data_IF_744755045085
#
_entry.id   IF_744755045085
#
_cell.length_a   1.000
_cell.length_b   1.000
_cell.length_c   1.000
_cell.angle_alpha   90.00
_cell.angle_beta   90.00
_cell.angle_gamma   90.00
#
_symmetry.space_group_name_H-M   'P 1'
#
loop_
_entity.id
_entity.type
_entity.pdbx_description
1 polymer ?
#
# COMPACT_ATOMS: atom_id res chain seq x y z
N UNK A 1 88.54 -40.24 -24.63
CA UNK A 1 89.90 -38.69 -25.00
C UNK A 1 89.78 -38.44 -23.85
N UNK A 2 90.55 -38.66 -22.86
CA UNK A 2 91.23 -37.79 -21.57
C UNK A 2 89.91 -37.35 -20.68
N UNK A 3 89.81 -37.72 -19.37
CA UNK A 3 91.18 -37.45 -18.29
C UNK A 3 90.57 -36.07 -17.38
N UNK A 4 89.92 -36.60 -16.17
CA UNK A 4 90.59 -36.78 -15.08
C UNK A 4 90.11 -37.73 -13.34
N UNK A 5 90.60 -38.39 -13.04
CA UNK A 5 90.73 -39.13 -11.95
C UNK A 5 91.02 -38.13 -10.22
N UNK A 6 90.63 -38.34 -9.45
CA UNK A 6 91.46 -38.76 -8.25
C UNK A 6 90.37 -39.31 -7.27
N UNK A 7 90.39 -40.83 -7.32
CA UNK A 7 91.06 -41.38 -5.41
C UNK A 7 90.40 -41.45 -4.30
N UNK A 8 89.38 -42.34 -3.67
CA UNK A 8 90.08 -43.84 -3.59
C UNK A 8 89.91 -43.88 -1.64
N UNK A 9 89.25 -44.43 -1.25
CA UNK A 9 89.35 -45.57 -0.10
C UNK A 9 89.10 -44.60 1.52
N UNK A 10 88.76 -45.06 2.59
CA UNK A 10 88.61 -46.43 3.57
C UNK A 10 87.48 -45.82 4.10
N UNK A 11 87.20 -47.54 4.58
CA UNK A 11 86.63 -47.90 5.47
C UNK A 11 86.83 -47.69 6.80
N UNK A 12 85.80 -47.89 7.55
CA UNK A 12 85.43 -48.71 8.78
C UNK A 12 84.14 -48.66 9.18
N UNK A 13 84.15 -50.29 9.76
CA UNK A 13 82.68 -50.29 9.79
C UNK A 13 82.09 -50.49 12.16
N UNK A 14 80.61 -50.51 11.91
CA UNK A 14 80.20 -51.07 12.91
C UNK A 14 79.00 -50.23 13.39
N UNK A 15 77.76 -50.95 13.75
CA UNK A 15 76.97 -51.38 14.44
C UNK A 15 75.22 -50.13 14.26
N UNK A 16 74.07 -50.84 14.89
CA UNK A 16 73.09 -50.64 15.19
C UNK A 16 72.22 -49.76 14.64
N UNK A 17 71.09 -49.43 14.06
CA UNK A 17 69.97 -49.26 14.31
C UNK A 17 69.06 -50.05 13.54
N UNK A 18 67.78 -50.66 14.23
CA UNK A 18 66.63 -50.98 13.42
C UNK A 18 66.00 -49.73 13.72
N UNK A 19 66.06 -49.36 12.34
CA UNK A 19 64.77 -47.90 12.08
C UNK A 19 63.56 -48.09 11.79
N UNK A 20 62.18 -48.03 12.32
CA UNK A 20 61.27 -48.41 12.58
C UNK A 20 60.59 -47.51 11.20
N UNK A 21 59.49 -47.84 10.67
CA UNK A 21 58.63 -47.04 9.37
C UNK A 21 57.49 -46.48 10.48
N UNK A 22 58.08 -44.86 10.10
CA UNK A 22 57.03 -44.15 10.58
C UNK A 22 56.40 -43.11 9.55
N UNK A 23 55.64 -43.83 8.31
CA UNK A 23 54.63 -42.83 7.69
C UNK A 23 54.23 -41.49 8.44
N UNK A 24 55.10 -40.33 8.42
CA UNK A 24 54.05 -38.81 8.91
C UNK A 24 52.99 -38.72 7.63
N UNK A 25 51.76 -39.75 8.39
CA UNK A 25 50.41 -38.98 7.56
C UNK A 25 50.15 -37.63 8.25
N UNK A 26 50.50 -36.52 7.22
CA UNK A 26 50.48 -34.91 8.37
C UNK A 26 48.93 -35.41 7.32
N UNK A 27 47.52 -35.12 8.41
CA UNK A 27 46.56 -35.37 8.09
C UNK A 27 46.25 -33.72 7.78
N UNK A 28 46.02 -33.59 6.09
CA UNK A 28 45.14 -32.50 5.89
C UNK A 28 43.82 -32.40 6.56
N UNK A 29 43.28 -31.60 7.86
CA UNK A 29 42.51 -31.39 7.88
C UNK A 29 41.82 -30.45 7.03
N UNK A 30 41.01 -31.12 6.22
CA UNK A 30 39.67 -30.21 5.49
C UNK A 30 38.82 -30.08 6.59
N UNK A 31 38.75 -28.66 6.91
CA UNK A 31 38.21 -27.94 7.67
C UNK A 31 36.82 -28.03 6.78
N UNK A 32 35.81 -28.46 6.91
CA UNK A 32 34.51 -28.54 6.21
C UNK A 32 34.05 -26.74 6.16
N UNK A 33 34.33 -25.90 5.16
CA UNK A 33 33.88 -24.54 5.20
C UNK A 33 32.31 -24.63 5.33
N UNK A 34 31.67 -24.13 5.79
CA UNK A 34 30.40 -24.07 5.44
C UNK A 34 30.07 -23.43 4.57
N UNK A 35 29.19 -23.77 3.41
CA UNK A 35 28.14 -23.11 2.34
C UNK A 35 27.15 -22.70 2.09
N UNK A 36 26.79 -21.77 3.00
CA UNK A 36 26.22 -20.47 3.26
C UNK A 36 26.14 -19.95 1.70
N UNK A 37 24.93 -19.75 1.25
CA UNK A 37 24.91 -19.39 0.01
C UNK A 37 23.24 -18.63 -0.17
N UNK A 38 23.46 -17.42 -0.98
CA UNK A 38 22.23 -17.35 -1.73
C UNK A 38 22.49 -16.75 -3.13
N UNK A 39 21.59 -18.15 -3.91
CA UNK A 39 21.70 -18.03 -5.23
C UNK A 39 20.21 -17.62 -6.42
N UNK A 40 20.11 -16.16 -7.14
CA UNK A 40 21.36 -15.65 -6.95
C UNK A 40 21.63 -14.87 -5.52
N UNK A 41 23.08 -14.12 -5.95
CA UNK A 41 23.56 -13.64 -4.37
C UNK A 41 23.36 -11.77 -4.70
N UNK A 42 22.71 -11.34 -5.77
CA UNK A 42 21.79 -10.36 -5.47
C UNK A 42 20.48 -10.37 -7.04
N UNK A 43 19.70 -9.60 -6.62
CA UNK A 43 18.55 -9.41 -7.33
C UNK A 43 17.95 -8.24 -7.57
N UNK A 44 17.12 -7.37 -8.77
CA UNK A 44 16.91 -6.22 -9.29
C UNK A 44 15.27 -6.33 -8.85
N UNK A 45 14.55 -5.46 -8.10
CA UNK A 45 13.24 -5.48 -8.88
C UNK A 45 12.84 -3.79 -9.76
N UNK A 46 12.04 -4.25 -10.46
CA UNK A 46 11.81 -3.27 -11.27
C UNK A 46 10.20 -2.81 -11.23
N UNK A 47 10.63 -0.97 -10.90
CA UNK A 47 9.81 -0.38 -10.86
C UNK A 47 8.63 -0.13 -11.42
N UNK A 48 7.32 0.32 -10.81
CA UNK A 48 6.16 0.38 -12.06
C UNK A 48 6.47 1.40 -12.93
N UNK A 49 6.25 1.48 -14.50
CA UNK A 49 6.50 2.26 -15.08
C UNK A 49 5.60 3.77 -14.90
N UNK A 50 4.33 3.42 -14.42
CA UNK A 50 2.82 4.46 -13.71
C UNK A 50 2.67 4.02 -12.74
N UNK A 51 1.97 4.95 -12.27
CA UNK A 51 0.76 4.43 -11.12
C UNK A 51 0.25 5.70 -10.75
N UNK A 52 -1.11 5.41 -11.31
CA UNK A 52 -2.40 6.37 -11.25
C UNK A 52 -3.58 5.84 -9.74
N UNK A 53 -3.58 6.61 -8.94
CA UNK A 53 -4.58 6.85 -7.94
C UNK A 53 -5.01 7.71 -7.64
N UNK A 54 -6.14 7.55 -7.07
CA UNK A 54 -7.02 8.88 -6.51
C UNK A 54 -6.00 9.64 -5.06
N UNK A 55 -6.42 10.60 -5.13
CA UNK A 55 -5.40 11.48 -4.12
C UNK A 55 -5.95 11.49 -2.72
N UNK A 56 -6.90 11.60 -2.50
CA UNK A 56 -7.89 11.16 -1.07
C UNK A 56 -7.91 9.73 -0.93
N UNK A 57 -6.99 8.69 -1.36
CA UNK A 57 -6.90 7.20 -1.23
C UNK A 57 -6.73 6.82 0.44
N UNK A 58 -6.94 6.42 1.00
CA UNK A 58 -7.07 5.76 2.39
C UNK A 58 -5.60 5.65 2.88
N UNK A 59 -5.21 6.51 3.55
CA UNK A 59 -3.57 6.27 4.86
C UNK A 59 -3.66 5.11 4.83
N UNK A 60 -3.02 4.19 4.85
CA UNK A 60 -2.22 2.57 5.15
C UNK A 60 -2.40 1.83 4.05
N UNK A 61 -3.37 2.30 2.93
CA UNK A 61 -3.58 1.23 1.69
C UNK A 61 -2.15 1.02 1.44
N UNK A 62 -1.80 -0.44 0.66
CA UNK A 62 -0.93 -0.24 -0.18
C UNK A 62 -1.70 -0.45 -1.42
N UNK A 63 -0.66 0.44 -2.61
CA UNK A 63 -1.28 0.66 -3.65
C UNK A 63 -0.89 0.04 -4.74
N UNK A 64 0.72 -0.78 -4.43
CA UNK A 64 1.30 -0.99 -5.22
C UNK A 64 1.98 -2.64 -4.13
N UNK A 65 2.48 -3.89 -5.18
CA UNK A 65 3.28 -4.87 -4.80
C UNK A 65 4.18 -5.06 -6.16
N UNK A 66 5.40 -5.03 -6.17
CA UNK A 66 6.18 -5.78 -6.78
C UNK A 66 5.59 -7.16 -7.16
N UNK A 67 6.38 -7.98 -8.57
CA UNK A 67 6.66 -9.16 -8.25
C UNK A 67 7.87 -9.52 -7.28
N UNK A 68 8.00 -10.64 -7.10
CA UNK A 68 8.83 -11.20 -6.45
C UNK A 68 10.58 -11.07 -6.70
N UNK A 69 11.07 -10.69 -5.74
CA UNK A 69 12.57 -10.67 -6.36
C UNK A 69 13.03 -11.98 -5.99
N UNK A 70 13.47 -13.17 -6.12
CA UNK A 70 13.72 -14.79 -5.65
C UNK A 70 15.29 -14.52 -5.49
N UNK A 71 15.53 -15.27 -4.38
CA UNK A 71 16.85 -16.37 -4.11
C UNK A 71 16.67 -17.94 -3.74
N UNK A 72 17.46 -18.46 -3.77
CA UNK A 72 17.59 -20.02 -2.85
C UNK A 72 18.63 -19.61 -1.88
N UNK A 73 17.92 -19.94 -0.91
CA UNK A 73 19.50 -19.77 0.50
C UNK A 73 19.17 -21.59 0.50
N UNK A 74 20.74 -21.59 0.22
CA UNK A 74 21.46 -23.00 1.00
C UNK A 74 22.19 -22.55 1.93
N UNK A 75 22.34 -23.95 3.28
CA UNK A 75 23.29 -23.62 3.86
C UNK A 75 23.17 -24.97 4.38
N UNK A 76 24.31 -25.61 4.98
CA UNK A 76 25.76 -26.66 5.15
C UNK A 76 25.44 -26.88 6.95
N UNK A 77 25.17 -25.72 7.37
CA UNK A 77 25.14 -25.66 9.04
C UNK A 77 24.25 -26.10 9.63
N UNK A 78 23.87 -26.73 10.68
CA UNK A 78 22.70 -26.91 11.53
C UNK A 78 23.14 -26.24 12.84
N UNK A 79 22.07 -25.03 13.44
CA UNK A 79 21.75 -24.28 14.43
C UNK A 79 21.17 -23.33 14.17
N UNK A 80 21.18 -22.56 15.78
CA UNK A 80 20.17 -21.09 15.35
C UNK A 80 20.84 -20.20 14.49
N UNK A 81 20.16 -19.50 13.41
CA UNK A 81 20.04 -17.98 12.82
C UNK A 81 19.68 -17.23 13.01
N UNK A 82 20.58 -16.07 12.59
CA UNK A 82 19.86 -14.70 12.58
C UNK A 82 19.71 -14.10 11.68
N UNK A 83 18.55 -13.78 11.07
CA UNK A 83 18.24 -13.00 9.77
C UNK A 83 18.16 -11.66 10.05
N UNK A 84 18.78 -10.85 9.58
CA UNK A 84 19.54 -9.60 9.74
C UNK A 84 18.50 -8.87 8.28
N UNK A 85 18.00 -7.38 8.73
CA UNK A 85 17.82 -6.60 7.03
C UNK A 85 18.15 -5.33 7.47
N UNK A 86 19.53 -5.15 6.24
CA UNK A 86 19.84 -3.20 6.44
C UNK A 86 19.87 -2.83 5.39
N UNK A 87 19.91 -1.50 5.23
CA UNK A 87 20.54 -0.81 4.09
C UNK A 87 21.95 -1.06 3.76
N UNK A 88 22.17 -0.47 2.43
CA UNK A 88 23.93 -1.11 2.22
C UNK A 88 23.80 0.57 2.38
N UNK A 89 24.94 1.35 2.48
CA UNK A 89 25.13 2.64 2.72
C UNK A 89 24.20 3.59 3.55
N UNK A 90 24.21 4.81 3.41
CA UNK A 90 23.06 5.34 4.19
C UNK A 90 21.28 5.12 3.90
N UNK A 91 20.98 4.82 5.64
CA UNK A 91 19.58 4.43 5.33
C UNK A 91 18.90 5.79 4.50
N UNK A 92 17.85 4.93 3.70
CA UNK A 92 16.38 6.08 3.12
C UNK A 92 16.12 6.94 4.25
N UNK A 93 15.36 8.28 4.06
CA UNK A 93 14.32 9.10 5.20
C UNK A 93 13.56 8.42 5.44
N UNK A 94 13.09 8.10 6.70
CA UNK A 94 11.61 7.02 7.39
C UNK A 94 10.71 8.13 7.52
N UNK A 95 9.74 7.63 6.65
CA UNK A 95 8.46 8.43 6.30
C UNK A 95 7.84 8.87 7.97
N UNK A 96 7.13 9.58 8.35
CA UNK A 96 6.22 10.09 9.41
C UNK A 96 4.93 9.02 9.77
N UNK A 97 4.86 8.30 8.79
CA UNK A 97 3.95 7.23 9.15
C UNK A 97 4.15 6.29 9.53
N UNK A 98 5.75 5.88 10.14
CA UNK A 98 6.24 4.32 10.75
C UNK A 98 5.83 3.65 9.82
N UNK A 99 5.62 2.16 10.14
CA UNK A 99 5.66 0.69 10.24
C UNK A 99 6.39 0.61 8.85
N UNK A 100 7.47 0.84 9.06
CA UNK A 100 8.73 0.69 8.06
C UNK A 100 8.92 1.04 6.61
N UNK A 101 7.92 2.46 7.17
CA UNK A 101 7.62 2.98 5.71
C UNK A 101 8.77 4.31 5.45
N UNK A 102 9.11 4.37 4.29
CA UNK A 102 9.83 5.28 3.97
C UNK A 102 9.72 6.54 2.34
N UNK A 103 10.18 7.85 2.50
CA UNK A 103 9.88 9.01 1.90
C UNK A 103 10.32 8.28 0.35
N UNK A 104 9.23 8.39 -0.62
CA UNK A 104 9.48 8.07 -2.00
C UNK A 104 9.92 9.77 -2.47
N UNK A 105 9.81 10.50 -1.87
CA UNK A 105 9.96 12.28 -2.06
C UNK A 105 8.60 12.49 -2.57
N UNK A 106 7.51 11.81 -2.96
CA UNK A 106 6.56 12.39 -3.58
C UNK A 106 5.66 12.49 -1.83
N UNK A 107 4.99 13.65 -1.84
CA UNK A 107 3.92 13.87 -0.67
C UNK A 107 3.18 12.33 -0.37
N UNK A 108 2.61 11.88 0.21
CA UNK A 108 1.52 11.04 0.83
C UNK A 108 1.94 9.71 0.35
N UNK A 109 2.89 9.68 -0.54
CA UNK A 109 3.40 8.36 -1.15
C UNK A 109 4.90 7.43 -0.13
N UNK A 110 4.50 6.14 0.05
CA UNK A 110 6.22 5.95 1.22
C UNK A 110 6.04 4.73 0.38
N UNK A 111 7.27 3.93 0.43
CA UNK A 111 7.65 2.64 0.14
C UNK A 111 8.16 2.11 1.56
N UNK A 112 7.87 0.78 1.27
CA UNK A 112 8.90 -0.22 1.98
C UNK A 112 9.27 -1.85 1.39
N UNK A 113 10.40 -1.90 2.10
CA UNK A 113 10.42 -3.44 1.59
C UNK A 113 10.51 -4.34 2.59
N UNK A 114 9.80 -5.48 1.93
CA UNK A 114 8.55 -6.51 2.49
C UNK A 114 9.50 -7.92 2.02
N UNK A 115 9.99 -8.56 3.47
CA UNK A 115 10.84 -10.07 3.07
C UNK A 115 10.30 -11.16 3.63
N UNK A 116 9.76 -11.98 2.86
CA UNK A 116 9.40 -13.28 3.17
C UNK A 116 10.75 -14.62 3.48
N UNK A 117 10.77 -14.76 4.43
CA UNK A 117 11.55 -15.72 4.84
C UNK A 117 11.00 -17.31 5.16
N UNK A 118 11.85 -18.24 4.52
CA UNK A 118 11.27 -19.31 4.26
C UNK A 118 12.24 -20.27 4.49
N UNK A 119 11.91 -21.36 5.57
CA UNK A 119 12.96 -22.31 5.96
C UNK A 119 12.19 -23.56 5.54
N UNK A 120 13.11 -25.18 5.77
CA UNK A 120 12.69 -26.58 5.17
C UNK A 120 11.50 -26.40 6.70
N UNK A 121 11.44 -26.01 7.43
CA UNK A 121 10.44 -25.87 8.43
C UNK A 121 8.95 -25.10 8.15
N UNK A 122 7.96 -25.58 9.05
CA UNK A 122 6.61 -24.48 9.22
C UNK A 122 6.50 -23.45 9.70
N UNK A 123 7.53 -22.68 9.34
CA UNK A 123 7.27 -21.33 10.08
C UNK A 123 8.32 -20.11 8.72
N UNK A 124 7.56 -20.08 8.42
CA UNK A 124 7.41 -18.41 7.40
C UNK A 124 7.61 -17.26 8.12
N UNK A 125 8.47 -16.01 7.95
CA UNK A 125 8.31 -15.14 8.48
C UNK A 125 8.63 -13.72 7.26
N UNK A 126 7.93 -12.93 7.71
CA UNK A 126 7.90 -11.00 7.36
C UNK A 126 8.45 -10.57 8.35
N UNK A 127 9.25 -9.80 7.59
CA UNK A 127 9.95 -8.76 8.23
C UNK A 127 10.08 -7.54 6.95
N UNK A 128 10.62 -5.91 7.30
CA UNK A 128 10.28 -5.06 6.31
C UNK A 128 11.65 -4.02 7.18
N UNK A 129 12.69 -3.83 5.99
CA UNK A 129 13.90 -3.01 5.97
C UNK A 129 13.33 -1.39 7.08
N UNK A 130 14.02 -1.22 8.18
CA UNK A 130 15.30 -2.23 8.41
C UNK A 130 15.07 -2.55 10.38
N UNK A 131 14.20 -3.89 10.04
CA UNK A 131 13.65 -4.40 11.68
C UNK A 131 15.23 -4.92 11.71
N UNK A 132 16.01 -4.70 12.65
CA UNK A 132 17.15 -5.11 12.48
C UNK A 132 17.29 -6.36 13.84
N UNK A 133 17.19 -7.75 13.16
CA UNK A 133 17.29 -8.68 13.25
C UNK A 133 16.16 -9.74 13.64
N UNK A 134 15.67 -10.64 12.85
CA UNK A 134 15.01 -11.65 13.61
C UNK A 134 16.02 -13.30 14.00
N UNK A 135 15.73 -13.60 14.84
CA UNK A 135 16.35 -15.35 14.96
C UNK A 135 15.46 -16.32 14.44
N UNK A 136 16.08 -17.21 14.01
CA UNK A 136 15.58 -18.04 13.31
C UNK A 136 16.56 -19.56 13.67
N UNK A 137 15.46 -20.08 14.42
CA UNK A 137 16.42 -21.95 15.05
C UNK A 137 16.17 -22.54 13.64
N UNK A 138 17.21 -23.30 12.70
CA UNK A 138 17.71 -23.65 11.74
C UNK A 138 17.93 -24.96 12.48
N UNK A 139 16.73 -26.18 13.03
CA UNK A 139 17.14 -27.27 13.48
C UNK A 139 17.21 -28.60 12.48
N UNK A 140 17.56 -28.97 12.01
CA UNK A 140 18.11 -30.10 10.90
C UNK A 140 17.40 -30.01 9.66
N UNK A 141 17.70 -28.84 8.89
CA UNK A 141 17.31 -28.19 7.70
C UNK A 141 18.16 -28.45 6.57
N UNK A 142 18.18 -29.08 5.61
CA UNK A 142 18.85 -29.59 4.69
C UNK A 142 18.34 -28.74 3.45
N UNK A 143 18.75 -27.78 2.85
CA UNK A 143 19.06 -26.94 1.04
C UNK A 143 17.66 -27.28 0.54
N UNK A 144 17.36 -26.67 -0.46
CA UNK A 144 17.46 -24.91 -0.10
C UNK A 144 15.87 -24.43 -0.15
N UNK A 145 15.87 -23.37 0.55
CA UNK A 145 14.75 -22.87 0.81
C UNK A 145 14.45 -20.96 0.18
N UNK A 146 13.28 -21.24 -0.58
CA UNK A 146 13.01 -19.46 -1.54
C UNK A 146 12.77 -18.63 -0.65
N UNK A 147 13.74 -17.51 -1.10
CA UNK A 147 13.41 -16.37 0.22
C UNK A 147 13.10 -15.56 -1.13
N UNK A 148 12.20 -14.24 -0.60
CA UNK A 148 11.78 -13.31 -1.45
C UNK A 148 11.43 -11.88 -0.41
N UNK A 149 11.65 -11.36 -1.55
CA UNK A 149 11.60 -9.74 -1.89
C UNK A 149 10.64 -8.92 -2.53
N UNK A 150 9.83 -8.24 -1.76
CA UNK A 150 8.66 -7.06 -2.56
C UNK A 150 9.00 -5.71 -1.83
N UNK A 151 9.23 -4.86 -2.92
CA UNK A 151 8.60 -3.60 -2.85
C UNK A 151 6.99 -3.59 -2.80
N UNK A 152 7.15 -2.60 -2.14
CA UNK A 152 5.28 -2.24 -1.34
C UNK A 152 5.00 -0.84 -1.45
N UNK A 153 4.14 -0.07 -2.23
CA UNK A 153 4.14 1.78 -2.41
C UNK A 153 2.93 1.56 -1.13
N UNK A 154 2.48 2.48 -0.42
CA UNK A 154 2.02 3.03 0.94
C UNK A 154 1.24 4.20 0.78
N UNK A 155 0.12 4.54 1.06
CA UNK A 155 -0.37 5.92 1.23
C UNK A 155 0.02 6.11 2.44
N UNK A 156 0.88 7.28 2.76
CA UNK A 156 0.77 8.41 3.84
C UNK A 156 0.48 8.94 4.54
N UNK A 157 -0.45 9.81 3.76
CA UNK A 157 -1.32 10.94 4.21
C UNK A 157 -2.46 11.17 3.53
N UNK A 158 -3.62 11.93 3.55
CA UNK A 158 -4.81 11.70 3.08
C UNK A 158 -4.88 12.96 1.35
N UNK A 159 -3.35 13.32 1.22
CA UNK A 159 -3.66 14.02 -0.18
C UNK A 159 -1.82 13.56 -0.47
N UNK A 160 -2.15 12.75 -2.03
CA UNK A 160 -1.19 11.93 -2.52
C UNK A 160 -0.67 12.96 -3.77
N UNK A 161 0.20 13.53 -3.76
CA UNK A 161 0.94 14.37 -4.98
C UNK A 161 0.99 13.76 -6.15
N UNK A 162 1.55 14.44 -7.22
CA UNK A 162 1.76 13.84 -8.84
C UNK A 162 3.34 13.67 -8.83
N UNK A 163 4.09 13.01 -9.10
CA UNK A 163 5.08 13.18 -9.09
C UNK A 163 5.97 12.29 -10.19
N UNK A 164 7.51 11.90 -9.80
CA UNK A 164 8.05 10.96 -9.86
C UNK A 164 9.08 10.71 -8.94
N UNK A 165 8.96 9.44 -9.08
CA UNK A 165 10.56 8.67 -8.25
C UNK A 165 11.36 7.74 -8.39
N UNK A 166 12.68 7.54 -7.94
CA UNK A 166 13.54 6.61 -8.45
C UNK A 166 13.84 6.20 -7.17
N UNK A 167 14.58 4.68 -7.04
CA UNK A 167 14.80 4.04 -5.64
C UNK A 167 16.51 3.52 -6.50
N UNK A 168 16.73 3.44 -7.16
CA UNK A 168 18.01 3.25 -8.04
C UNK A 168 18.89 3.35 -7.01
N UNK A 169 19.20 4.26 -5.90
CA UNK A 169 20.26 4.15 -4.94
C UNK A 169 20.15 3.48 -3.84
N UNK A 170 18.82 3.18 -3.88
CA UNK A 170 18.68 2.31 -2.46
C UNK A 170 18.73 1.03 -2.90
N UNK A 171 19.56 0.01 -1.58
CA UNK A 171 19.85 -1.19 -1.09
C UNK A 171 19.62 -2.37 -0.50
N UNK A 172 18.41 -2.61 -0.66
CA UNK A 172 18.17 -3.96 0.73
C UNK A 172 18.71 -4.93 1.20
N UNK A 173 19.86 -5.37 1.50
CA UNK A 173 20.30 -6.25 2.23
C UNK A 173 19.88 -7.58 2.95
N UNK A 174 19.85 -8.73 2.74
CA UNK A 174 19.39 -9.65 3.62
C UNK A 174 21.06 -10.06 3.93
N UNK A 175 20.84 -10.57 4.97
CA UNK A 175 21.98 -11.17 5.95
C UNK A 175 21.71 -12.67 6.47
N UNK A 176 22.29 -13.23 6.46
CA UNK A 176 22.11 -14.76 6.34
C UNK A 176 23.77 -15.40 6.70
N UNK A 177 24.35 -15.43 8.10
CA UNK A 177 25.64 -15.54 8.67
C UNK A 177 26.33 -14.54 7.75
N UNK A 178 27.26 -15.28 7.41
CA UNK A 178 28.08 -14.55 6.50
C UNK A 178 28.09 -14.29 4.97
N UNK A 179 26.74 -14.29 4.66
CA UNK A 179 26.62 -14.33 3.29
C UNK A 179 25.48 -13.50 3.22
N UNK A 180 25.21 -12.46 1.88
CA UNK A 180 24.17 -11.38 1.78
C UNK A 180 23.52 -11.66 0.48
N UNK A 181 22.82 -11.39 0.29
CA UNK A 181 21.26 -10.98 -0.49
C UNK A 181 21.23 -10.02 -1.18
N UNK A 182 21.48 -8.90 -1.49
CA UNK A 182 20.95 -7.89 -2.37
C UNK A 182 20.29 -7.57 -3.15
N UNK A 183 19.05 -6.81 -2.54
CA UNK A 183 17.92 -6.63 -3.64
C UNK A 183 18.34 -5.07 -3.74
N UNK A 184 18.34 -4.65 -5.38
CA UNK A 184 18.56 -3.31 -5.79
C UNK A 184 17.09 -3.12 -6.66
N UNK A 185 17.11 -1.76 -6.56
CA UNK A 185 15.55 -0.97 -7.42
C UNK A 185 15.91 -0.56 -8.80
N UNK A 186 15.89 -0.48 -9.74
CA UNK A 186 15.41 -0.14 -11.10
C UNK A 186 14.47 0.28 -11.68
N UNK A 187 14.51 1.31 -12.92
CA UNK A 187 13.61 2.41 -13.18
C UNK A 187 13.11 3.18 -12.58
N UNK A 188 11.84 4.27 -13.48
CA UNK A 188 11.27 5.58 -12.48
C UNK A 188 9.97 5.16 -12.17
N UNK A 189 9.43 5.39 -11.74
CA UNK A 189 7.68 5.53 -11.49
C UNK A 189 7.33 7.32 -11.73
N UNK A 190 6.85 7.60 -12.43
CA UNK A 190 5.92 8.63 -12.80
C UNK A 190 4.15 8.19 -11.99
N UNK A 191 4.01 8.90 -10.77
CA UNK A 191 2.65 8.79 -9.87
C UNK A 191 1.75 9.93 -10.62
N UNK A 192 0.87 9.67 -10.23
CA UNK A 192 -0.37 10.57 -11.03
C UNK A 192 -1.57 10.46 -10.52
N UNK A 193 -1.61 11.41 -9.34
CA UNK A 193 -2.76 11.63 -8.47
C UNK A 193 -4.06 12.05 -9.02
N UNK A 194 -5.05 11.44 -9.14
CA UNK A 194 -6.42 11.99 -9.30
C UNK A 194 -7.11 12.10 -8.54
N UNK A 195 -8.40 12.98 -8.70
CA UNK A 195 -9.17 13.77 -7.94
C UNK A 195 -10.62 14.39 -8.84
N UNK A 196 -11.82 14.82 -7.74
CA UNK A 196 -12.79 15.16 -8.45
C UNK A 196 -13.32 16.74 -7.81
N UNK A 197 -13.26 17.86 -8.95
CA UNK A 197 -12.98 18.81 -8.44
C UNK A 197 -14.87 19.10 -8.26
N UNK A 198 -15.27 20.46 -7.22
CA UNK A 198 -16.38 21.18 -7.40
C UNK A 198 -16.23 22.31 -8.13
N UNK A 199 -17.20 22.49 -9.01
CA UNK A 199 -17.08 23.70 -9.81
C UNK A 199 -17.32 25.28 -9.16
N UNK A 200 -19.05 24.24 -9.20
CA UNK A 200 -20.22 25.41 -9.07
C UNK A 200 -20.74 24.76 -8.52
N UNK A 201 -21.74 25.40 -8.12
CA UNK A 201 -23.45 24.57 -7.21
C UNK A 201 -23.91 25.61 -7.33
N UNK A 202 -25.22 25.06 -6.80
CA UNK A 202 -26.55 26.46 -6.27
C UNK A 202 -26.54 26.22 -4.99
N UNK A 203 -26.46 27.40 -4.65
CA UNK A 203 -26.16 27.48 -2.83
C UNK A 203 -28.00 27.84 -2.20
N UNK A 204 -28.76 28.02 -3.24
CA UNK A 204 -30.07 27.87 -2.66
C UNK A 204 -30.99 27.35 -3.59
N UNK A 205 -32.09 26.63 -3.17
CA UNK A 205 -32.68 25.65 -4.18
C UNK A 205 -34.43 26.50 -3.86
N UNK A 206 -34.97 27.39 -4.11
CA UNK A 206 -36.41 27.94 -4.44
C UNK A 206 -36.97 26.74 -4.24
N UNK A 207 -37.94 26.41 -3.35
CA UNK A 207 -39.08 25.44 -3.39
C UNK A 207 -40.32 26.20 -3.97
N UNK A 208 -40.56 26.64 -3.93
CA UNK A 208 -41.47 27.98 -4.23
C UNK A 208 -42.64 27.62 -3.04
N UNK A 209 -44.01 27.65 -3.50
CA UNK A 209 -45.22 28.11 -2.46
C UNK A 209 -46.09 26.54 -3.26
N UNK A 210 -46.23 25.93 -2.21
CA UNK A 210 -47.50 24.62 -2.10
C UNK A 210 -49.26 25.04 -1.32
N UNK A 211 -49.44 24.37 -2.08
CA UNK A 211 -50.77 24.54 -0.79
C UNK A 211 -50.93 23.12 -0.12
N UNK A 212 -51.03 23.32 1.32
CA UNK A 212 -51.66 22.23 2.04
C UNK A 212 -52.80 21.37 1.60
N UNK A 213 -53.57 21.65 1.27
CA UNK A 213 -54.36 20.96 0.20
C UNK A 213 -54.00 20.07 -1.02
N UNK A 214 -53.10 19.97 -1.43
CA UNK A 214 -52.39 19.23 -2.48
C UNK A 214 -51.26 18.10 -1.13
N UNK A 215 -51.06 18.33 -0.08
CA UNK A 215 -50.41 17.48 0.72
C UNK A 215 -51.17 16.94 1.66
N UNK A 216 -52.18 15.29 0.84
CA UNK A 216 -53.39 14.83 1.81
C UNK A 216 -53.03 13.75 2.40
N UNK A 217 -51.94 13.18 2.68
CA UNK A 217 -51.25 11.67 3.25
C UNK A 217 -49.79 11.56 3.65
N UNK A 218 -49.65 11.33 4.46
CA UNK A 218 -48.19 11.04 4.56
C UNK A 218 -47.54 10.21 3.34
N UNK A 219 -46.11 10.56 2.84
CA UNK A 219 -45.90 10.61 1.72
C UNK A 219 -46.09 11.14 0.58
N UNK A 220 -47.21 12.18 0.36
CA UNK A 220 -47.17 12.94 -0.92
C UNK A 220 -46.12 13.94 -0.80
N UNK A 221 -46.07 14.19 -1.61
CA UNK A 221 -44.88 15.20 -1.98
C UNK A 221 -45.63 16.28 -3.16
N UNK A 222 -45.06 17.94 -3.06
CA UNK A 222 -45.00 18.60 -3.52
C UNK A 222 -44.23 19.27 -4.08
N UNK A 223 -44.05 20.69 -5.49
CA UNK A 223 -43.11 21.46 -5.50
C UNK A 223 -41.59 20.91 -5.91
N UNK A 224 -41.60 19.97 -7.13
CA UNK A 224 -40.23 19.31 -7.35
C UNK A 224 -39.16 21.02 -8.23
N UNK A 225 -38.32 21.14 -7.54
CA UNK A 225 -37.02 21.45 -8.12
C UNK A 225 -35.67 21.13 -8.34
N UNK A 226 -35.44 21.12 -9.75
CA UNK A 226 -34.36 20.74 -9.77
C UNK A 226 -32.99 21.70 -9.46
N UNK A 227 -31.88 21.18 -8.91
CA UNK A 227 -30.67 21.96 -8.86
C UNK A 227 -29.55 20.92 -9.37
N UNK A 228 -28.27 21.55 -9.32
CA UNK A 228 -27.28 21.14 -10.05
C UNK A 228 -25.74 21.06 -9.13
N UNK A 229 -24.95 20.27 -9.24
CA UNK A 229 -23.89 20.61 -8.29
C UNK A 229 -22.84 20.04 -9.85
N UNK A 230 -22.01 21.26 -10.53
CA UNK A 230 -20.95 21.28 -11.55
C UNK A 230 -19.68 20.49 -10.93
N UNK A 231 -19.37 19.45 -11.27
CA UNK A 231 -17.64 18.69 -10.84
C UNK A 231 -17.10 18.52 -12.08
N UNK A 232 -15.83 18.56 -12.06
CA UNK A 232 -14.64 18.34 -13.08
C UNK A 232 -13.82 17.00 -12.74
N UNK A 233 -13.84 15.62 -13.14
CA UNK A 233 -13.09 14.66 -12.47
C UNK A 233 -11.33 14.13 -13.71
N UNK A 234 -10.68 14.32 -12.76
CA UNK A 234 -9.30 14.28 -13.70
C UNK A 234 -9.35 13.16 -14.33
N UNK A 235 -9.91 12.10 -13.97
CA UNK A 235 -9.98 10.91 -14.94
C UNK A 235 -11.04 10.02 -15.23
N UNK A 236 -11.68 9.41 -15.94
CA UNK A 236 -13.02 8.69 -16.06
C UNK A 236 -12.97 7.33 -15.44
N UNK A 237 -11.85 7.10 -14.60
CA UNK A 237 -11.83 5.42 -13.62
C UNK A 237 -12.08 5.87 -12.68
N UNK A 238 -12.45 6.91 -12.35
CA UNK A 238 -12.55 7.59 -11.02
C UNK A 238 -14.35 7.53 -11.08
N UNK A 239 -14.78 7.29 -9.46
CA UNK A 239 -15.89 7.22 -9.26
C UNK A 239 -16.25 7.94 -8.14
N UNK A 240 -16.95 8.98 -8.30
CA UNK A 240 -17.10 9.80 -7.37
C UNK A 240 -18.54 9.90 -6.78
N UNK A 241 -18.57 9.97 -5.66
CA UNK A 241 -19.68 9.55 -4.58
C UNK A 241 -20.49 11.31 -3.49
N UNK A 242 -21.30 11.30 -3.33
CA UNK A 242 -21.78 12.50 -2.58
C UNK A 242 -22.56 11.84 -1.48
N UNK A 243 -22.28 12.65 -0.51
CA UNK A 243 -23.33 12.46 0.86
C UNK A 243 -23.72 13.55 1.40
N UNK A 244 -24.86 14.07 1.43
CA UNK A 244 -25.78 14.91 2.12
C UNK A 244 -26.03 14.90 3.39
N UNK A 245 -25.48 15.71 4.27
CA UNK A 245 -25.85 15.91 5.75
C UNK A 245 -27.05 16.83 6.11
N UNK A 246 -27.49 16.70 6.88
CA UNK A 246 -28.09 17.55 7.59
C UNK A 246 -29.24 16.74 8.75
N UNK A 247 -30.38 17.55 9.51
CA UNK A 247 -31.12 16.88 10.16
C UNK A 247 -32.26 16.00 9.76
N UNK A 248 -32.33 14.84 9.85
CA UNK A 248 -33.28 13.83 9.63
C UNK A 248 -34.91 14.25 10.31
N UNK A 249 -35.82 14.04 9.56
CA UNK A 249 -37.36 14.34 9.97
C UNK A 249 -37.60 13.08 11.21
N UNK A 250 -38.02 13.56 12.24
CA UNK A 250 -38.28 12.93 13.30
C UNK A 250 -39.10 11.33 12.93
N UNK A 251 -40.27 11.58 11.88
CA UNK A 251 -41.30 10.26 11.97
C UNK A 251 -40.83 9.76 10.25
N UNK A 252 -39.99 10.49 9.55
CA UNK A 252 -39.30 9.65 8.24
C UNK A 252 -37.91 10.16 8.05
N UNK A 253 -37.03 9.83 8.28
CA UNK A 253 -35.19 9.64 8.64
C UNK A 253 -35.03 9.54 7.04
N UNK A 254 -35.89 9.14 5.90
CA UNK A 254 -35.03 9.38 4.69
C UNK A 254 -35.69 10.71 3.82
N UNK A 255 -36.03 11.91 4.96
CA UNK A 255 -36.23 13.29 4.55
C UNK A 255 -35.93 14.27 5.19
N UNK A 256 -35.04 15.44 4.96
CA UNK A 256 -34.59 16.40 5.86
C UNK A 256 -35.85 16.98 6.95
N UNK A 257 -35.25 17.73 7.65
CA UNK A 257 -36.07 18.09 8.49
C UNK A 257 -36.79 19.42 8.09
N UNK A 258 -37.76 20.39 8.30
CA UNK A 258 -37.47 21.79 8.29
C UNK A 258 -37.16 22.05 9.40
N UNK A 259 -35.80 22.48 9.41
CA UNK A 259 -35.37 23.12 10.91
C UNK A 259 -35.64 24.28 11.08
N UNK A 260 -35.83 25.37 10.13
CA UNK A 260 -35.94 26.83 10.85
C UNK A 260 -37.39 27.35 10.06
N UNK A 261 -38.28 26.75 9.37
CA UNK A 261 -39.11 27.18 8.91
C UNK A 261 -40.57 26.65 9.92
N UNK A 262 -41.85 27.63 9.46
CA UNK A 262 -42.93 27.80 11.02
C UNK A 262 -43.58 27.06 10.22
N UNK A 263 -43.72 25.71 9.30
CA UNK A 263 -44.56 24.86 8.56
C UNK A 263 -44.30 23.61 9.50
N UNK A 264 -45.68 22.72 10.06
CA UNK A 264 -45.25 21.32 10.64
C UNK A 264 -45.81 20.39 9.80
N UNK A 265 -45.27 19.31 10.09
CA UNK A 265 -45.55 17.96 9.32
C UNK A 265 -45.34 17.80 7.79
N UNK A 266 -44.40 18.93 7.43
CA UNK A 266 -43.70 18.33 6.31
C UNK A 266 -42.20 18.57 6.51
N UNK A 267 -41.38 17.79 5.61
CA UNK A 267 -40.02 18.11 5.41
C UNK A 267 -39.42 18.25 3.54
N UNK A 268 -38.23 18.18 3.69
CA UNK A 268 -37.80 18.22 2.37
C UNK A 268 -37.23 16.72 1.99
N UNK A 269 -37.22 16.35 0.66
CA UNK A 269 -36.60 15.53 -0.22
C UNK A 269 -35.86 15.13 -1.21
N UNK A 270 -34.63 15.04 -0.95
CA UNK A 270 -33.64 15.11 -1.78
C UNK A 270 -33.59 13.48 -2.93
N UNK A 271 -33.57 13.92 -4.08
CA UNK A 271 -33.60 12.69 -4.85
C UNK A 271 -32.15 13.09 -6.28
N UNK A 272 -31.60 11.99 -6.42
CA UNK A 272 -30.70 11.94 -7.61
C UNK A 272 -31.36 10.73 -9.02
N UNK A 273 -31.39 11.38 -10.00
CA UNK A 273 -32.97 10.66 -10.68
C UNK A 273 -33.82 10.22 -9.98
N UNK A 274 -34.47 8.93 -9.98
CA UNK A 274 -35.85 8.86 -8.95
C UNK A 274 -35.32 8.31 -7.58
N UNK A 275 -33.49 7.83 -7.72
CA UNK A 275 -33.25 7.97 -6.11
C UNK A 275 -33.46 8.28 -4.85
N UNK A 276 -33.76 8.17 -3.90
CA UNK A 276 -34.09 9.09 -2.68
C UNK A 276 -32.50 9.08 -2.15
N UNK A 277 -32.48 10.41 -1.47
CA UNK A 277 -31.00 10.61 -0.57
C UNK A 277 -31.36 10.74 0.95
N UNK A 278 -31.07 9.82 1.10
CA UNK A 278 -31.24 9.56 3.08
C UNK A 278 -30.31 10.94 3.54
N UNK A 279 -30.58 11.52 4.45
CA UNK A 279 -29.36 11.98 5.48
C UNK A 279 -28.34 11.38 5.62
N UNK A 280 -27.24 11.06 5.77
CA UNK A 280 -25.59 11.08 5.77
C UNK A 280 -25.65 9.50 5.27
N UNK A 281 -25.94 9.24 4.60
CA UNK A 281 -25.78 8.17 3.30
C UNK A 281 -25.10 8.28 1.83
N UNK A 282 -24.40 7.73 1.64
CA UNK A 282 -23.29 7.83 0.71
C UNK A 282 -23.96 7.13 -0.66
N UNK A 283 -24.19 8.29 -1.58
CA UNK A 283 -24.80 8.18 -3.14
C UNK A 283 -23.61 8.05 -3.66
N UNK A 284 -23.39 6.84 -4.97
CA UNK A 284 -22.73 6.92 -5.95
C UNK A 284 -23.37 8.20 -7.38
N UNK A 285 -22.23 8.55 -7.79
CA UNK A 285 -22.56 9.15 -8.78
C UNK A 285 -22.43 8.91 -10.38
N UNK A 286 -22.30 7.26 -10.17
CA UNK A 286 -21.42 6.59 -11.26
C UNK A 286 -19.74 7.38 -11.78
N UNK A 287 -19.67 6.69 -12.60
CA UNK A 287 -18.38 7.25 -13.58
C UNK A 287 -18.26 8.02 -14.34
N UNK A 288 -17.37 9.25 -14.24
CA UNK A 288 -17.90 10.26 -15.05
C UNK A 288 -17.85 9.65 -16.88
N UNK A 289 -18.41 10.27 -17.35
CA UNK A 289 -18.29 10.32 -18.65
C UNK A 289 -17.31 10.73 -19.59
N UNK A 290 -16.68 11.98 -19.05
CA UNK A 290 -15.93 12.70 -19.50
C UNK A 290 -15.06 13.31 -18.62
N UNK A 291 -13.67 13.43 -18.92
CA UNK A 291 -12.82 14.69 -18.36
C UNK A 291 -13.19 15.69 -18.01
N UNK A 292 -13.98 16.60 -18.76
CA UNK A 292 -14.80 17.86 -18.93
C UNK A 292 -15.90 18.00 -17.83
N UNK A 293 -16.33 19.29 -17.45
CA UNK A 293 -17.04 19.48 -16.32
C UNK A 293 -18.47 18.79 -16.69
N UNK A 294 -18.86 18.48 -15.54
CA UNK A 294 -20.49 17.89 -15.87
C UNK A 294 -21.50 17.92 -14.88
N UNK A 295 -22.59 18.67 -15.27
CA UNK A 295 -23.71 18.88 -14.13
C UNK A 295 -24.36 17.36 -13.61
N UNK A 296 -24.57 17.53 -11.93
CA UNK A 296 -24.70 16.30 -11.44
C UNK A 296 -26.40 16.83 -11.00
N UNK A 297 -27.11 16.53 -11.82
CA UNK A 297 -28.79 16.86 -11.38
C UNK A 297 -29.71 16.12 -10.54
N UNK A 298 -30.09 17.08 -9.72
CA UNK A 298 -30.49 16.88 -8.23
C UNK A 298 -31.88 17.48 -8.15
N UNK A 299 -32.74 16.65 -7.20
CA UNK A 299 -34.06 17.01 -7.13
C UNK A 299 -34.34 17.60 -5.74
N UNK A 300 -35.05 18.40 -5.36
CA UNK A 300 -35.19 19.13 -3.63
C UNK A 300 -36.96 18.72 -4.01
N UNK A 301 -38.00 18.26 -3.36
CA UNK A 301 -39.28 18.33 -2.84
C UNK A 301 -40.18 18.53 -2.08
N UNK A 302 -41.07 19.09 -1.28
CA UNK A 302 -41.30 18.92 -0.27
C UNK A 302 -42.39 17.63 -0.38
N UNK A 303 -42.73 16.83 1.20
CA UNK A 303 -42.93 15.51 1.62
C UNK A 303 -43.29 15.53 2.73
N UNK A 304 -45.00 15.09 2.97
CA UNK A 304 -45.84 15.23 4.37
C UNK A 304 -44.96 13.96 5.00
N UNK A 305 -45.03 14.67 6.28
CA UNK A 305 -44.06 13.68 7.47
C UNK A 305 -45.23 13.32 8.26
N UNK A 306 -46.39 13.74 8.20
CA UNK A 306 -47.10 13.75 9.62
C UNK A 306 -48.56 13.66 8.59
N UNK A 307 -49.72 13.28 9.57
CA UNK A 307 -51.15 12.99 9.15
C UNK A 307 -51.52 14.65 9.13
N UNK A 308 -51.14 15.83 9.65
CA UNK A 308 -51.44 17.09 9.74
C UNK A 308 -50.51 18.03 9.15
N UNK A 309 -50.66 18.63 8.39
CA UNK A 309 -49.77 19.74 7.67
C UNK A 309 -50.58 20.87 8.09
N UNK A 310 -49.45 21.86 9.11
CA UNK A 310 -49.88 23.14 9.19
C UNK A 310 -49.00 24.50 8.23
N UNK A 311 -49.95 25.21 7.46
CA UNK A 311 -49.27 26.40 6.73
C UNK A 311 -47.51 26.95 7.34
N UNK A 312 -47.13 27.44 6.80
CA UNK A 312 -45.81 28.29 7.23
C UNK A 312 -45.16 28.22 6.15
N UNK A 313 -43.76 28.86 6.77
CA UNK A 313 -42.13 28.10 5.93
C UNK A 313 -41.48 27.17 6.20
N UNK A 314 -40.88 26.50 4.94
CA UNK A 314 -40.14 25.22 5.07
C UNK A 314 -38.49 25.80 4.25
N UNK A 315 -37.73 25.62 5.62
CA UNK A 315 -36.67 26.34 5.83
C UNK A 315 -35.46 25.39 5.58
N UNK A 316 -34.66 24.39 5.46
CA UNK A 316 -34.30 23.18 5.53
C UNK A 316 -32.79 23.48 4.88
N UNK A 317 -31.43 23.61 6.16
CA UNK A 317 -30.20 23.24 5.40
C UNK A 317 -29.22 22.42 5.55
N UNK A 318 -28.63 21.72 4.43
CA UNK A 318 -28.05 20.59 4.03
C UNK A 318 -26.41 20.94 3.49
N UNK A 319 -25.55 19.99 4.36
CA UNK A 319 -24.20 20.04 3.23
C UNK A 319 -24.31 19.16 2.78
N UNK A 320 -23.09 19.26 1.37
CA UNK A 320 -23.08 17.92 0.86
C UNK A 320 -21.21 17.53 1.23
N UNK A 321 -21.10 16.32 0.62
CA UNK A 321 -19.54 16.18 1.08
C UNK A 321 -19.59 15.23 -0.26
N UNK A 322 -18.16 15.71 -0.98
CA UNK A 322 -18.06 14.47 -2.21
C UNK A 322 -16.62 13.94 -2.06
N UNK A 323 -16.56 12.56 -2.30
CA UNK A 323 -15.63 11.89 -2.38
C UNK A 323 -15.19 11.14 -3.25
N UNK A 324 -14.08 9.85 -3.61
CA UNK A 324 -13.80 9.63 -4.68
C UNK A 324 -13.05 8.24 -4.87
N UNK A 325 -13.03 7.00 -5.65
CA UNK A 325 -12.54 6.13 -5.36
C UNK A 325 -11.72 5.41 -6.59
#
# INVERSE_FOLDING_TARGET
MKMSKRTRNSHCNYLRSILFLVFLLTGFNATATSTNEFSPSSSTIALPSSLTLPANTAVGKVVYTSEAATTSMTSSDTGDYTFTTQWAGESPTRSSYGNNVYETGIAGLGFRVKGVFRTNQPKTLTIYWPDNSDTVTLTGSTTPAEQDAYLELIVTSNDVASGEFDLSAIIANMHFDEVDWAVSFSGTTTVTATSCEVNTYDTSVDLGTAYTKNLTEVGTTAQTTDFSINMTCSASTLKPSITFSGTPDSNVSAVFSNDSGTATGVGVQLLYGDTVITPDTVLSLGKPTSTSATDYDFKARLYQTASTVTAGSVDTTVTFTVDYE
#
